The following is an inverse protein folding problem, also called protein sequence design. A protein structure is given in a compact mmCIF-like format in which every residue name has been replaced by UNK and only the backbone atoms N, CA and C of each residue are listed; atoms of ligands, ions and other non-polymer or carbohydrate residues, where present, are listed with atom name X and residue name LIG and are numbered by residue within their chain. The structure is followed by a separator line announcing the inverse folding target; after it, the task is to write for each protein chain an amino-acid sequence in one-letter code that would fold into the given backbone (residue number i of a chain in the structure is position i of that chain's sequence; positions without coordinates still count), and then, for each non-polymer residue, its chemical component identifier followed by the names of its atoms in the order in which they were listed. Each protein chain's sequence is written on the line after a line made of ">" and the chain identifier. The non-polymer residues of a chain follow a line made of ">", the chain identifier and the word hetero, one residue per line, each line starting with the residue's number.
data_IF_073974761133
#
_entry.id   IF_073974761133
#
_cell.length_a   1.000
_cell.length_b   1.000
_cell.length_c   1.000
_cell.angle_alpha   90.00
_cell.angle_beta   90.00
_cell.angle_gamma   90.00
#
_symmetry.space_group_name_H-M   'P 1'
#
loop_
_entity.id
_entity.type
_entity.pdbx_description
1 polymer ?
#
# COMPACT_ATOMS: atom_id res chain seq x y z
N UNK A 1 -6.48 13.97 14.21
CA UNK A 1 -5.81 13.05 13.53
C UNK A 1 -5.57 12.05 14.11
N UNK A 2 -5.03 10.82 13.64
CA UNK A 2 -4.42 9.77 13.91
C UNK A 2 -2.69 9.91 13.94
N UNK A 3 -2.15 9.18 15.05
CA UNK A 3 -0.66 9.47 15.00
C UNK A 3 0.21 8.44 13.96
N UNK A 4 0.91 9.22 13.48
CA UNK A 4 1.04 8.77 12.00
C UNK A 4 1.94 7.36 12.37
N UNK A 5 2.84 6.97 13.60
CA UNK A 5 3.24 5.86 13.42
C UNK A 5 2.19 4.61 13.66
N UNK A 6 1.17 4.80 14.51
CA UNK A 6 0.14 3.74 14.82
C UNK A 6 -0.62 3.78 13.09
N UNK A 7 -0.74 5.04 12.48
CA UNK A 7 -1.48 4.95 11.01
C UNK A 7 -0.22 4.04 10.38
N UNK A 8 0.96 3.91 10.35
CA UNK A 8 1.24 3.12 9.56
C UNK A 8 1.48 1.69 9.86
N UNK A 9 1.39 1.22 11.12
CA UNK A 9 1.33 0.39 11.64
C UNK A 9 0.07 -0.26 11.16
N UNK A 10 -0.89 0.03 11.22
CA UNK A 10 -2.69 -0.34 10.75
C UNK A 10 -2.39 -1.06 9.25
N UNK A 11 -1.39 0.01 8.74
CA UNK A 11 -1.21 -0.59 7.40
C UNK A 11 -0.33 -1.98 7.26
N UNK A 12 0.92 -1.54 7.72
CA UNK A 12 1.75 -2.64 7.92
C UNK A 12 1.78 -4.08 7.98
N UNK A 13 0.66 -4.07 9.56
CA UNK A 13 0.36 -5.06 10.17
C UNK A 13 0.10 -6.66 8.82
N UNK A 14 -1.21 -6.09 8.18
CA UNK A 14 -1.63 -7.34 7.28
C UNK A 14 -0.33 -8.37 6.79
N UNK A 15 -0.06 -7.41 6.00
CA UNK A 15 1.12 -8.30 5.33
C UNK A 15 2.31 -9.03 6.09
N UNK A 16 3.13 -8.31 7.41
CA UNK A 16 3.76 -8.12 8.21
C UNK A 16 3.37 -10.30 8.79
N UNK A 17 2.18 -9.95 9.17
CA UNK A 17 1.38 -11.54 9.25
C UNK A 17 1.51 -12.04 8.93
N UNK A 18 1.60 -12.32 7.37
CA UNK A 18 2.15 -13.01 6.06
C UNK A 18 3.40 -13.19 6.01
N UNK A 19 4.36 -12.59 6.45
CA UNK A 19 5.62 -12.81 6.24
C UNK A 19 6.41 -11.74 5.08
N UNK A 20 5.58 -11.30 4.40
CA UNK A 20 5.45 -10.54 3.37
C UNK A 20 6.89 -9.27 3.71
N UNK A 21 6.90 -8.62 4.57
CA UNK A 21 7.33 -7.63 4.76
C UNK A 21 7.25 -7.35 6.54
N UNK A 22 8.08 -6.41 6.83
CA UNK A 22 8.64 -5.87 8.26
C UNK A 22 9.56 -6.77 8.83
N UNK A 23 9.88 -6.80 10.30
CA UNK A 23 10.58 -7.62 11.63
C UNK A 23 9.71 -8.96 11.91
N UNK A 24 10.09 -9.89 12.26
CA UNK A 24 9.19 -11.45 12.94
C UNK A 24 8.52 -10.89 13.87
N UNK A 25 8.11 -10.32 14.45
CA UNK A 25 7.33 -9.94 15.46
C UNK A 25 6.20 -8.81 15.81
N UNK A 26 5.17 -9.42 14.57
CA UNK A 26 3.91 -9.06 14.01
C UNK A 26 2.39 -8.97 15.42
N UNK A 27 3.00 -9.78 16.10
CA UNK A 27 2.22 -10.26 16.91
C UNK A 27 2.20 -8.90 18.35
N UNK A 28 3.36 -8.08 18.63
CA UNK A 28 3.45 -7.17 19.25
C UNK A 28 3.15 -5.91 18.29
N UNK A 29 3.37 -6.14 17.21
CA UNK A 29 2.84 -4.70 16.26
C UNK A 29 1.45 -4.52 16.39
N UNK A 30 0.54 -5.88 16.12
CA UNK A 30 -0.96 -5.40 16.31
C UNK A 30 -1.37 -5.25 17.37
N UNK A 31 -1.19 -5.48 18.65
CA UNK A 31 -1.28 -5.14 19.66
C UNK A 31 -0.77 -3.57 20.42
N UNK A 32 0.34 -3.48 20.31
CA UNK A 32 0.98 -2.03 20.35
C UNK A 32 -0.46 -0.68 19.70
N UNK A 33 -0.39 -1.54 18.08
CA UNK A 33 -1.31 -0.48 17.17
C UNK A 33 -2.86 -0.71 17.81
N UNK A 34 -3.37 -1.41 18.57
CA UNK A 34 -4.68 -1.78 19.19
C UNK A 34 -4.75 -1.04 20.16
N UNK A 35 -3.44 -1.25 20.97
CA UNK A 35 -3.35 -0.01 22.70
C UNK A 35 -3.41 1.30 22.23
N UNK A 36 -2.69 1.87 20.90
CA UNK A 36 -2.68 3.21 20.82
C UNK A 36 -1.40 3.90 21.13
N UNK A 37 -0.69 2.88 21.57
CA UNK A 37 0.96 3.03 22.06
C UNK A 37 1.41 3.46 21.47
N UNK A 38 2.27 4.43 21.29
CA UNK A 38 3.67 5.07 20.66
C UNK A 38 4.86 5.04 21.69
N UNK A 39 5.45 4.35 21.56
CA UNK A 39 6.82 4.54 22.01
C UNK A 39 8.05 4.20 21.18
N UNK A 40 9.65 4.05 21.76
CA UNK A 40 10.88 4.26 20.61
C UNK A 40 10.51 3.04 20.09
N UNK A 41 10.56 1.80 21.01
CA UNK A 41 10.79 0.53 20.45
C UNK A 41 9.60 0.28 19.22
N UNK A 42 8.14 0.76 19.48
CA UNK A 42 7.55 0.84 18.01
C UNK A 42 7.48 1.43 16.93
N UNK A 43 8.46 2.77 17.19
CA UNK A 43 8.96 3.62 16.05
C UNK A 43 10.44 3.10 15.35
N UNK A 44 11.22 2.59 16.10
CA UNK A 44 12.40 2.04 15.92
C UNK A 44 11.87 0.60 14.57
N UNK A 45 10.42 -0.82 15.37
CA UNK A 45 10.22 -1.66 14.62
C UNK A 45 9.73 -1.26 13.27
N UNK A 46 8.58 0.06 13.40
CA UNK A 46 8.70 0.44 11.45
C UNK A 46 9.71 0.67 10.67
N UNK A 47 11.30 1.13 11.20
CA UNK A 47 11.93 1.29 10.27
C UNK A 47 12.19 0.15 9.95
N UNK A 48 11.99 -0.86 10.36
CA UNK A 48 12.00 -2.16 9.56
C UNK A 48 11.30 -2.98 8.48
N UNK A 49 10.55 -1.65 8.20
CA UNK A 49 9.75 -2.11 6.76
C UNK A 49 10.35 -1.64 5.62
N UNK A 50 11.65 -2.08 5.15
CA UNK A 50 13.07 -1.53 3.95
C UNK A 50 12.18 -1.13 2.90
N UNK A 51 10.85 -1.89 3.05
CA UNK A 51 10.34 -1.36 1.38
C UNK A 51 9.57 -0.16 1.29
N UNK A 52 9.36 0.11 2.61
CA UNK A 52 8.59 1.64 2.79
C UNK A 52 9.02 2.51 3.37
N UNK A 53 10.39 2.50 4.13
CA UNK A 53 10.87 3.32 4.71
C UNK A 53 10.91 4.46 3.73
N UNK A 54 11.65 3.74 2.78
CA UNK A 54 12.67 4.70 1.51
C UNK A 54 11.54 5.64 1.11
N UNK A 55 10.52 5.55 1.35
CA UNK A 55 9.39 6.45 0.63
C UNK A 55 8.84 7.24 1.61
N UNK A 56 9.00 7.05 2.84
CA UNK A 56 8.31 7.86 3.98
C UNK A 56 9.58 8.84 4.05
N UNK A 57 10.69 8.46 3.92
CA UNK A 57 11.61 10.28 4.35
C UNK A 57 11.98 10.48 2.81
N UNK A 58 11.63 10.20 1.53
CA UNK A 58 11.30 10.78 0.43
C UNK A 58 10.20 12.10 0.68
N UNK A 59 9.22 11.50 0.66
CA UNK A 59 8.07 12.10 0.91
C UNK A 59 8.11 13.43 1.84
N UNK A 60 8.82 12.73 2.94
CA UNK A 60 8.99 13.64 4.44
C UNK A 60 10.06 14.75 4.02
N UNK A 61 11.01 14.44 3.42
CA UNK A 61 12.50 15.50 2.87
C UNK A 61 11.75 16.15 1.87
N UNK A 62 11.10 16.18 0.81
CA UNK A 62 10.32 16.70 -0.70
C UNK A 62 9.49 17.94 -0.41
N UNK A 63 9.22 17.56 1.37
CA UNK A 63 8.19 18.39 1.70
C UNK A 63 8.57 19.19 3.06
N UNK A 64 9.27 19.51 3.79
CA UNK A 64 10.08 19.72 4.76
C UNK A 64 9.67 19.18 5.85
N UNK A 65 9.84 18.13 5.83
CA UNK A 65 9.39 17.59 7.05
C UNK A 65 10.51 16.70 7.72
N UNK A 66 10.73 16.98 9.09
CA UNK A 66 11.76 16.09 9.79
C UNK A 66 11.19 14.54 10.11
N UNK A 67 10.11 14.24 10.48
CA UNK A 67 10.11 13.10 11.06
C UNK A 67 9.07 12.28 9.36
N UNK A 68 9.98 10.79 9.20
CA UNK A 68 8.95 10.24 7.71
C UNK A 68 7.83 9.81 8.60
N UNK A 69 7.52 9.49 9.96
CA UNK A 69 6.18 9.12 10.71
C UNK A 69 5.21 10.11 10.57
N UNK A 70 5.32 11.29 10.30
CA UNK A 70 4.28 12.61 10.07
C UNK A 70 3.16 11.64 9.47
N UNK A 71 2.24 12.12 10.19
CA UNK A 71 0.54 11.72 9.97
C UNK A 71 0.44 12.16 8.55
N UNK A 72 0.78 13.24 7.54
CA UNK A 72 0.77 13.77 6.83
C UNK A 72 1.26 13.14 5.59
N UNK A 73 2.97 12.60 5.93
CA UNK A 73 3.71 12.01 5.30
C UNK A 73 3.40 10.14 4.75
N UNK A 74 2.42 9.80 6.10
CA UNK A 74 2.41 8.33 6.24
C UNK A 74 1.18 8.10 5.39
N UNK A 75 -0.15 9.25 5.37
CA UNK A 75 -1.18 8.80 4.66
C UNK A 75 -1.36 9.16 3.53
N UNK A 76 0.04 10.07 3.05
CA UNK A 76 0.33 10.33 1.35
C UNK A 76 1.22 8.81 0.95
N UNK A 77 2.02 8.03 1.86
CA UNK A 77 2.20 6.80 1.31
C UNK A 77 0.98 5.74 1.02
N UNK A 78 0.33 5.59 1.83
CA UNK A 78 -0.68 4.63 1.80
C UNK A 78 -1.74 4.86 1.23
N UNK A 79 -2.70 6.28 1.06
CA UNK A 79 -4.21 6.60 0.56
C UNK A 79 -3.88 8.23 -0.46
N UNK A 80 -2.09 8.59 -0.49
CA UNK A 80 -2.26 9.47 -1.73
C UNK A 80 -2.15 10.75 -1.11
N UNK A 81 -1.64 11.74 -1.29
CA UNK A 81 -2.06 13.32 -1.23
C UNK A 81 -1.35 14.06 -1.82
N UNK A 82 -1.58 15.35 -1.97
CA UNK A 82 -0.89 16.50 -2.64
C UNK A 82 0.82 16.61 -2.29
N UNK A 83 1.13 15.61 -1.44
CA UNK A 83 2.42 15.97 -0.84
C UNK A 83 3.48 15.21 -2.31
N UNK A 84 2.87 13.90 -2.63
CA UNK A 84 3.05 12.88 -3.97
C UNK A 84 3.41 14.40 -4.85
N UNK A 85 3.36 14.98 -5.10
CA UNK A 85 3.05 15.68 -6.04
C UNK A 85 4.40 16.97 -6.28
N UNK A 86 4.91 17.04 -5.31
CA UNK A 86 6.19 17.57 -4.37
C UNK A 86 7.69 16.65 -4.76
N UNK A 87 7.31 15.33 -4.86
CA UNK A 87 8.28 14.11 -5.21
C UNK A 87 8.80 13.77 -6.53
N UNK A 88 9.81 15.37 -7.07
CA UNK A 88 9.95 15.21 -8.32
C UNK A 88 10.62 13.96 -9.09
N UNK A 89 10.60 13.46 -10.37
CA UNK A 89 10.48 12.27 -11.05
C UNK A 89 12.58 11.87 -10.82
N UNK A 90 13.25 13.06 -10.58
CA UNK A 90 14.79 12.79 -10.20
C UNK A 90 14.81 12.40 -9.41
N UNK A 91 13.95 12.57 -8.14
CA UNK A 91 14.21 12.06 -6.93
C UNK A 91 13.90 11.18 -6.80
N UNK A 92 12.62 10.57 -6.99
CA UNK A 92 12.16 9.21 -7.00
C UNK A 92 12.72 8.41 -7.42
N UNK A 93 13.82 8.46 -8.71
CA UNK A 93 14.47 7.87 -9.58
C UNK A 93 15.76 7.49 -8.89
N UNK A 94 15.91 8.70 -8.13
CA UNK A 94 17.52 8.29 -7.44
C UNK A 94 17.13 7.83 -6.16
N UNK A 95 16.39 8.02 -5.60
CA UNK A 95 15.98 6.81 -4.11
C UNK A 95 15.99 5.78 -4.85
N UNK A 96 15.38 5.30 -5.66
CA UNK A 96 14.63 3.89 -6.55
C UNK A 96 16.14 3.18 -6.89
N UNK A 97 16.95 4.36 -7.61
CA UNK A 97 17.98 3.66 -7.98
C UNK A 97 19.23 2.74 -7.14
N UNK A 98 19.33 4.02 -5.62
CA UNK A 98 20.37 3.33 -4.98
C UNK A 98 20.12 2.07 -4.36
N UNK A 99 18.36 1.53 -4.20
CA UNK A 99 17.99 0.76 -3.05
C UNK A 99 17.48 -0.39 -3.21
N UNK A 100 16.94 -0.24 -4.78
CA UNK A 100 16.72 -1.28 -5.42
C UNK A 100 17.30 -2.11 -6.48
N UNK A 101 17.52 -1.61 -7.20
CA UNK A 101 18.64 -1.74 -8.66
C UNK A 101 19.65 -2.58 -8.53
N UNK A 102 20.19 -3.10 -7.23
CA UNK A 102 21.14 -4.33 -6.66
C UNK A 102 20.29 -5.49 -6.39
N UNK A 103 19.07 -5.20 -5.92
CA UNK A 103 18.00 -6.06 -5.63
C UNK A 103 17.07 -6.68 -7.08
N UNK A 104 16.38 -5.48 -7.72
CA UNK A 104 15.87 -5.67 -9.06
C UNK A 104 16.45 -6.40 -10.36
N UNK A 105 17.61 -6.28 -10.77
CA UNK A 105 19.04 -6.95 -11.57
C UNK A 105 18.46 -6.88 -12.78
N UNK A 106 17.40 -7.56 -13.84
CA UNK A 106 17.40 -7.25 -15.34
C UNK A 106 15.71 -6.44 -14.82
N UNK A 107 15.02 -6.72 -13.62
CA UNK A 107 14.11 -5.83 -13.20
C UNK A 107 13.58 -4.31 -13.82
N UNK A 108 14.67 -4.09 -13.35
CA UNK A 108 15.58 -2.08 -12.89
C UNK A 108 14.81 -1.59 -13.77
N UNK A 109 15.26 -2.04 -15.40
CA UNK A 109 14.45 -1.08 -16.67
C UNK A 109 13.18 -0.94 -16.60
N UNK A 110 12.67 -2.30 -16.25
CA UNK A 110 10.83 -1.57 -16.01
C UNK A 110 10.55 -0.74 -15.41
N UNK A 111 11.24 -0.36 -14.16
CA UNK A 111 10.82 0.38 -12.78
C UNK A 111 11.22 1.50 -13.20
N UNK A 112 12.48 1.76 -13.92
CA UNK A 112 12.83 2.99 -14.54
C UNK A 112 12.08 3.26 -15.27
N UNK A 113 11.17 3.06 -16.29
CA UNK A 113 10.59 3.42 -17.50
C UNK A 113 9.11 4.11 -17.13
N UNK A 114 9.13 3.41 -15.51
CA UNK A 114 7.12 3.92 -15.23
C UNK A 114 7.62 5.26 -14.53
N UNK A 115 8.67 5.64 -14.11
CA UNK A 115 8.64 6.57 -13.35
C UNK A 115 8.80 8.01 -14.39
N UNK A 116 9.26 7.99 -15.58
CA UNK A 116 8.61 9.14 -16.47
C UNK A 116 7.41 9.10 -16.81
N UNK A 117 6.42 8.11 -16.80
CA UNK A 117 5.04 7.75 -17.11
C UNK A 117 4.56 8.59 -15.73
N UNK A 118 4.75 8.93 -14.62
CA UNK A 118 3.88 9.24 -13.53
C UNK A 118 3.86 8.38 -12.23
N UNK A 119 4.97 7.62 -12.25
CA UNK A 119 5.29 6.66 -10.93
C UNK A 119 5.63 8.16 -10.30
N UNK A 120 4.39 7.12 -8.75
CA UNK A 120 4.87 8.26 -7.36
C UNK A 120 5.01 7.73 -6.13
N UNK A 121 5.67 7.91 -5.14
CA UNK A 121 6.31 7.35 -3.67
C UNK A 121 5.02 7.34 -2.90
N UNK A 122 3.88 6.10 -3.84
CA UNK A 122 2.56 5.59 -3.26
C UNK A 122 3.25 4.14 -3.11
N UNK A 123 1.64 3.54 -2.12
CA UNK A 123 2.65 1.81 -2.01
C UNK A 123 1.52 1.11 -2.88
N UNK A 124 1.03 1.74 -3.82
CA UNK A 124 0.53 0.96 -5.11
C UNK A 124 1.53 1.27 -5.51
N UNK A 125 2.52 2.01 -6.57
CA UNK A 125 3.27 1.85 -6.85
C UNK A 125 4.94 0.84 -6.57
N UNK A 126 4.98 1.10 -5.08
CA UNK A 126 5.85 0.04 -4.73
C UNK A 126 5.48 -1.67 -5.09
N UNK A 127 3.56 -1.91 -4.68
CA UNK A 127 3.02 -3.01 -5.03
C UNK A 127 3.26 -3.63 -6.76
N UNK A 128 2.89 -2.24 -7.28
CA UNK A 128 2.89 -2.97 -9.08
C UNK A 128 3.81 -2.26 -9.78
N UNK A 129 4.67 -1.61 -9.31
CA UNK A 129 5.74 -1.50 -10.26
C UNK A 129 7.00 -1.79 -9.54
N UNK A 130 7.59 -2.47 -8.22
CA UNK A 130 8.97 -2.72 -7.74
C UNK A 130 8.28 -4.44 -7.32
N UNK A 131 7.64 -4.55 -6.90
CA UNK A 131 7.77 -6.35 -7.33
C UNK A 131 7.73 -6.85 -8.49
N UNK A 132 8.08 -8.28 -8.09
CA UNK A 132 8.20 -9.10 -9.64
C UNK A 132 7.03 -9.83 -9.89
N UNK A 133 5.63 -9.46 -9.83
CA UNK A 133 4.48 -9.97 -9.47
C UNK A 133 4.26 -9.71 -11.11
N UNK A 134 4.37 -8.48 -11.70
CA UNK A 134 3.45 -7.77 -12.73
C UNK A 134 4.58 -8.56 -13.74
N UNK A 135 5.97 -8.72 -13.61
CA UNK A 135 6.80 -9.51 -15.00
C UNK A 135 6.38 -11.11 -14.71
N UNK A 136 5.93 -11.54 -14.05
CA UNK A 136 5.27 -12.91 -13.75
C UNK A 136 4.22 -13.15 -14.47
N UNK A 137 2.53 -12.08 -14.48
CA UNK A 137 1.59 -12.41 -15.15
C UNK A 137 2.32 -12.03 -16.55
N UNK A 138 3.25 -11.12 -17.06
CA UNK A 138 3.82 -10.52 -18.62
C UNK A 138 3.88 -11.82 -18.59
N UNK A 139 4.48 -12.84 -18.09
CA UNK A 139 5.33 -14.25 -18.90
C UNK A 139 3.97 -15.25 -18.12
N UNK A 140 2.91 -15.15 -18.12
CA UNK A 140 1.79 -16.01 -18.36
C UNK A 140 1.29 -16.53 -16.59
N UNK A 141 2.20 -16.83 -15.45
CA UNK A 141 1.71 -16.83 -14.40
C UNK A 141 0.92 -16.29 -13.83
N UNK A 142 -0.52 -16.20 -13.68
CA UNK A 142 -1.38 -15.58 -13.35
C UNK A 142 -2.22 -15.12 -12.30
N UNK A 143 -2.78 -16.46 -11.79
CA UNK A 143 -3.30 -16.90 -10.87
C UNK A 143 -2.53 -15.96 -9.48
N UNK A 144 -1.67 -17.02 -8.63
CA UNK A 144 -1.07 -16.36 -7.89
C UNK A 144 -0.29 -15.27 -7.41
N UNK A 145 0.70 -14.52 -9.02
CA UNK A 145 1.10 -12.82 -8.74
C UNK A 145 -0.54 -12.07 -8.96
N UNK A 146 -1.62 -12.31 -9.47
CA UNK A 146 -2.52 -11.09 -9.69
C UNK A 146 -2.86 -11.20 -8.13
N UNK A 147 -3.06 -12.45 -7.13
CA UNK A 147 -3.61 -12.28 -5.86
C UNK A 147 -2.97 -11.56 -4.99
N UNK A 148 -1.27 -11.70 -4.80
CA UNK A 148 -1.07 -10.91 -4.25
C UNK A 148 -1.13 -9.42 -4.40
N UNK A 149 -1.01 -8.94 -5.60
CA UNK A 149 -1.03 -7.55 -6.68
C UNK A 149 -2.14 -6.92 -5.73
N UNK A 150 -3.21 -8.06 -5.80
CA UNK A 150 -5.17 -7.37 -5.36
C UNK A 150 -4.74 -7.01 -4.55
N UNK A 151 -3.85 -8.09 -3.18
CA UNK A 151 -4.23 -8.34 -1.58
C UNK A 151 -3.62 -6.89 -1.00
N UNK A 152 -2.49 -7.19 -1.73
CA UNK A 152 -1.16 -6.15 -1.30
C UNK A 152 -1.18 -4.69 -1.28
N UNK A 153 -2.06 -4.05 -2.50
CA UNK A 153 -2.50 -2.79 -2.92
C UNK A 153 -3.70 -2.85 -1.81
N UNK A 154 -3.70 -1.32 -1.60
CA UNK A 154 -4.54 -0.89 -0.87
C UNK A 154 -6.08 -0.77 -1.33
N UNK A 155 -6.94 -1.28 -1.27
CA UNK A 155 -8.01 -1.12 -1.46
C UNK A 155 -9.05 -0.42 -0.86
N UNK A 156 -10.41 0.04 -1.34
CA UNK A 156 -11.47 0.53 -0.70
C UNK A 156 -12.51 0.17 -1.12
N UNK A 157 -13.29 0.52 0.16
CA UNK A 157 -14.64 -0.33 -0.23
C UNK A 157 -15.68 0.36 0.89
N UNK A 158 -17.17 -0.32 0.74
CA UNK A 158 -18.16 0.28 1.36
C UNK A 158 -18.30 -0.83 2.29
N UNK A 159 -18.70 -0.59 3.20
CA UNK A 159 -19.36 -1.50 4.53
C UNK A 159 -20.82 -2.02 4.03
N UNK A 160 -21.32 -3.24 3.45
CA UNK A 160 -22.29 -3.35 3.59
C UNK A 160 -22.91 -3.95 4.97
N UNK A 161 -22.28 -4.97 6.07
CA UNK A 161 -22.40 -5.47 7.40
C UNK A 161 -21.44 -5.69 8.14
N UNK A 162 -21.27 -5.72 9.19
CA UNK A 162 -20.46 -6.06 10.62
C UNK A 162 -20.91 -6.91 11.44
N UNK A 163 -20.22 -8.34 11.59
CA UNK A 163 -20.87 -8.91 12.31
C UNK A 163 -19.71 -9.34 13.33
N UNK A 164 -19.53 -9.27 14.56
CA UNK A 164 -18.39 -9.94 15.14
C UNK A 164 -16.60 -8.90 14.59
N UNK A 165 -16.08 -10.07 14.15
CA UNK A 165 -14.75 -9.22 14.09
C UNK A 165 -14.45 -9.43 12.51
N UNK A 166 -16.12 -9.42 12.17
CA UNK A 166 -15.86 -9.46 10.20
C UNK A 166 -16.65 -8.49 9.30
N UNK A 167 -16.40 -7.66 8.65
CA UNK A 167 -16.90 -6.81 7.83
C UNK A 167 -17.59 -7.52 6.42
N UNK A 168 -18.62 -7.56 5.63
CA UNK A 168 -18.60 -7.33 4.36
C UNK A 168 -18.19 -6.24 4.21
N UNK A 169 -17.58 -6.01 2.72
CA UNK A 169 -17.42 -4.69 1.80
C UNK A 169 -17.54 -5.23 0.55
N UNK A 170 -18.37 -4.00 -0.42
CA UNK A 170 -17.90 -3.82 -1.70
C UNK A 170 -16.94 -3.52 -1.91
N UNK A 171 -16.29 -4.09 -2.51
CA UNK A 171 -14.61 -3.33 -2.96
C UNK A 171 -14.46 -3.90 -4.73
N UNK A 172 -13.97 -3.50 -5.41
CA UNK A 172 -13.49 -3.68 -6.58
C UNK A 172 -12.24 -4.38 -6.63
N UNK A 173 -11.56 -5.97 -7.38
CA UNK A 173 -10.72 -6.43 -6.99
C UNK A 173 -9.83 -5.77 -8.55
N UNK A 174 -8.67 -6.13 -8.39
CA UNK A 174 -7.73 -6.48 -9.33
C UNK A 174 -7.47 -7.59 -10.32
N UNK A 175 -8.07 -7.22 -12.06
CA UNK A 175 -8.14 -8.13 -12.71
C UNK A 175 -6.97 -8.50 -13.47
N UNK A 176 -6.77 -9.33 -14.42
CA UNK A 176 -5.61 -9.07 -15.87
C UNK A 176 -6.56 -9.54 -16.86
N UNK A 177 -6.32 -8.25 -18.34
CA UNK A 177 -7.26 -8.52 -19.05
C UNK A 177 -6.17 -9.50 -20.24
N UNK A 178 -4.84 -9.80 -19.71
CA UNK A 178 -3.90 -10.45 -20.69
C UNK A 178 -3.07 -9.09 -21.12
N UNK A 179 -2.53 -8.24 -20.81
CA UNK A 179 -1.91 -6.89 -21.38
C UNK A 179 -1.95 -5.95 -20.27
N UNK A 180 -2.74 -5.37 -19.09
CA UNK A 180 -2.97 -4.13 -18.56
C UNK A 180 -3.77 -5.05 -17.41
N UNK A 181 -3.35 -4.38 -16.04
CA UNK A 181 -4.29 -4.40 -14.70
C UNK A 181 -5.25 -3.26 -14.46
N UNK A 182 -6.16 -4.11 -14.50
CA UNK A 182 -7.71 -3.17 -14.52
C UNK A 182 -8.21 -3.51 -13.08
N UNK A 183 -9.09 -2.57 -12.62
CA UNK A 183 -9.88 -2.65 -11.37
C UNK A 183 -11.41 -3.68 -12.11
N UNK A 184 -11.71 -4.71 -11.64
CA UNK A 184 -13.03 -5.25 -11.68
C UNK A 184 -14.04 -5.04 -10.94
N UNK A 185 -14.91 -5.40 -11.71
CA UNK A 185 -16.14 -5.29 -11.01
C UNK A 185 -16.72 -5.35 -10.18
N UNK A 186 -17.45 -4.49 -9.07
CA UNK A 186 -17.61 -4.45 -7.63
C UNK A 186 -18.43 -5.54 -6.80
N UNK A 187 -17.47 -6.23 -6.18
CA UNK A 187 -18.41 -7.58 -5.20
C UNK A 187 -17.86 -7.28 -4.11
N UNK A 188 -18.91 -8.15 -3.13
CA UNK A 188 -18.75 -7.85 -1.80
C UNK A 188 -17.56 -8.83 -1.50
N UNK A 189 -17.05 -8.54 -0.85
CA UNK A 189 -15.68 -9.49 0.18
C UNK A 189 -15.51 -9.63 1.87
N UNK A 190 -15.34 -10.43 2.10
CA UNK A 190 -15.00 -10.42 3.75
C UNK A 190 -13.94 -10.05 4.00
N UNK A 191 -13.54 -9.04 5.28
CA UNK A 191 -12.28 -8.80 5.92
C UNK A 191 -12.17 -8.99 7.20
N UNK A 192 -11.45 -9.31 7.63
CA UNK A 192 -11.20 -8.91 9.48
C UNK A 192 -11.33 -7.34 10.05
N UNK A 193 -12.05 -7.05 10.58
CA UNK A 193 -12.43 -5.68 11.90
C UNK A 193 -11.35 -5.95 13.16
N UNK A 194 -10.99 -7.21 13.30
CA UNK A 194 -10.38 -7.04 14.99
C UNK A 194 -9.84 -8.29 14.83
N UNK A 195 -9.42 -9.21 16.14
CA UNK A 195 -8.96 -10.41 16.57
C UNK A 195 -9.12 -10.34 18.07
N UNK A 196 -10.33 -10.77 18.36
CA UNK A 196 -10.70 -10.69 20.16
C UNK A 196 -10.47 -9.26 20.32
N UNK A 197 -10.10 -8.92 21.47
CA UNK A 197 -9.94 -7.31 21.17
C UNK A 197 -9.36 -6.55 20.67
N UNK A 198 -8.29 -6.90 19.84
CA UNK A 198 -7.48 -6.27 19.27
C UNK A 198 -8.17 -6.10 18.16
N UNK A 199 -7.84 -4.59 17.31
CA UNK A 199 -8.38 -3.95 16.15
C UNK A 199 -7.49 -2.93 16.17
N UNK A 200 -7.26 -2.48 14.76
CA UNK A 200 -6.29 -1.66 13.93
C UNK A 200 -7.28 -0.27 13.46
N UNK A 201 -8.47 -0.07 13.44
CA UNK A 201 -9.30 1.22 13.50
C UNK A 201 -10.50 1.01 14.18
N UNK A 202 -10.93 2.21 14.73
CA UNK A 202 -12.07 2.32 15.42
C UNK A 202 -13.53 1.34 14.69
N UNK A 203 -14.24 1.67 15.43
CA UNK A 203 -15.23 0.73 15.23
C UNK A 203 -15.98 1.19 14.11
N UNK A 204 -16.58 -0.06 12.92
CA UNK A 204 -17.34 0.34 11.60
C UNK A 204 -19.11 0.34 11.41
N UNK A 205 -19.75 1.00 10.96
CA UNK A 205 -21.18 0.60 10.97
C UNK A 205 -21.29 0.64 9.07
N UNK A 206 -22.25 -0.39 9.01
CA UNK A 206 -22.89 -0.24 7.50
C UNK A 206 -22.74 0.93 6.98
N UNK A 207 -22.78 1.60 5.85
CA UNK A 207 -22.76 2.50 5.00
C UNK A 207 -21.11 3.27 5.13
N UNK A 208 -20.23 3.25 6.14
CA UNK A 208 -18.98 3.48 6.45
C UNK A 208 -18.10 3.23 5.15
N UNK A 209 -17.30 3.93 4.59
CA UNK A 209 -16.07 3.88 3.81
C UNK A 209 -14.85 2.78 4.62
N UNK A 210 -14.38 2.18 4.11
CA UNK A 210 -12.77 1.85 4.99
C UNK A 210 -11.54 1.37 3.93
N UNK A 211 -10.47 1.55 3.98
CA UNK A 211 -9.57 1.07 3.83
C UNK A 211 -9.34 -0.77 3.78
N UNK A 212 -8.55 -1.68 2.89
CA UNK A 212 -8.73 -2.91 3.19
C UNK A 212 -6.49 -3.04 2.50
N UNK A 213 -6.53 -3.73 3.27
CA UNK A 213 -4.80 -4.52 3.02
C UNK A 213 -4.84 -5.83 3.60
N UNK A 214 -4.69 -6.85 2.48
CA UNK A 214 -5.20 -8.22 2.76
C UNK A 214 -6.16 -8.33 2.96
N UNK A 215 -6.66 -9.44 4.16
CA UNK A 215 -8.38 -9.78 4.70
C UNK A 215 -8.31 -8.77 5.40
N UNK A 216 -7.39 -7.51 6.02
CA UNK A 216 -7.84 -6.90 7.32
C UNK A 216 -8.52 -5.53 6.95
N UNK A 217 -9.22 -4.64 7.87
CA UNK A 217 -9.73 -3.64 7.54
C UNK A 217 -8.82 -2.68 8.14
N UNK A 218 -7.93 -1.56 7.52
CA UNK A 218 -6.89 -0.75 8.00
C UNK A 218 -7.27 0.39 8.93
N UNK A 219 -8.13 1.07 8.03
CA UNK A 219 -8.80 2.09 8.55
C UNK A 219 -10.52 2.83 8.07
N UNK A 220 -10.98 3.76 8.52
CA UNK A 220 -11.96 3.86 8.11
C UNK A 220 -11.96 5.54 7.30
N UNK A 221 -12.30 5.48 6.28
CA UNK A 221 -12.04 6.56 5.54
C UNK A 221 -12.66 7.68 5.18
N UNK A 222 -12.40 8.91 5.58
CA UNK A 222 -13.44 9.97 4.94
C UNK A 222 -13.67 9.90 3.43
N UNK A 223 -14.34 10.82 3.01
CA UNK A 223 -14.56 10.40 1.73
C UNK A 223 -13.84 11.43 0.74
N UNK A 224 -13.12 12.18 1.14
CA UNK A 224 -11.74 12.54 0.48
C UNK A 224 -10.74 11.79 0.96
N UNK A 225 -10.72 10.78 1.22
CA UNK A 225 -9.30 9.79 1.33
C UNK A 225 -9.76 8.94 0.14
N UNK A 226 -11.29 8.41 0.54
CA UNK A 226 -11.61 7.36 -0.62
C UNK A 226 -10.99 7.85 -1.85
N UNK A 227 -11.45 9.28 -2.42
CA UNK A 227 -11.12 10.21 -3.48
C UNK A 227 -9.54 9.98 -3.97
N UNK A 228 -8.85 10.49 -2.61
CA UNK A 228 -7.36 10.65 -3.36
C UNK A 228 -7.12 8.91 -3.32
N UNK A 229 -7.28 7.88 -2.62
CA UNK A 229 -6.82 6.29 -3.00
C UNK A 229 -7.64 5.67 -4.39
N UNK A 230 -8.60 6.36 -5.00
CA UNK A 230 -8.76 5.93 -6.28
C UNK A 230 -8.25 6.84 -7.27
N UNK A 231 -7.99 8.20 -6.82
CA UNK A 231 -7.10 9.00 -8.20
C UNK A 231 -5.99 8.40 -8.17
N UNK A 232 -4.48 8.01 -7.11
CA UNK A 232 -3.38 7.56 -6.91
C UNK A 232 -3.25 6.36 -7.67
N UNK A 233 -4.20 5.22 -6.95
CA UNK A 233 -4.48 4.26 -7.31
C UNK A 233 -4.10 4.12 -9.03
N UNK A 234 -5.20 4.50 -9.70
CA UNK A 234 -5.46 4.45 -10.93
C UNK A 234 -4.04 5.44 -11.41
N UNK A 235 -3.78 6.22 -11.08
CA UNK A 235 -2.14 6.86 -11.80
C UNK A 235 -1.41 6.06 -11.60
N UNK A 236 -1.02 5.59 -11.02
CA UNK A 236 0.41 4.39 -10.50
C UNK A 236 -0.05 2.95 -11.51
N UNK A 237 -1.63 2.77 -11.56
CA UNK A 237 -2.01 1.67 -12.81
C UNK A 237 -1.62 2.02 -13.93
N UNK A 238 -2.10 3.32 -14.53
CA UNK A 238 -1.79 4.13 -15.55
C UNK A 238 -0.25 3.70 -15.94
N UNK A 239 1.04 4.49 -15.16
CA UNK A 239 2.19 4.40 -14.63
C UNK A 239 2.78 3.00 -15.27
N UNK A 240 2.26 2.04 -14.54
CA UNK A 240 2.79 0.50 -14.62
C UNK A 240 2.49 -0.18 -16.09
N UNK A 241 0.65 0.49 -16.62
CA UNK A 241 0.74 -0.72 -17.58
C UNK A 241 0.96 0.13 -18.76
N UNK A 242 1.61 1.52 -18.79
CA UNK A 242 1.87 2.21 -19.91
C UNK A 242 3.74 2.25 -20.00
N UNK A 243 4.21 1.33 -19.07
CA UNK A 243 5.58 1.08 -18.76
C UNK A 243 5.65 -0.25 -20.02
N UNK A 244 6.41 -0.10 -21.30
CA UNK A 244 7.00 -1.15 -22.17
C UNK A 244 7.01 -2.45 -21.41
N UNK A 245 6.43 -3.66 -21.79
CA UNK A 245 6.76 -4.78 -22.14
C UNK A 245 8.04 -4.80 -22.39
N UNK A 246 9.42 -4.70 -22.35
CA UNK A 246 10.51 -5.17 -23.33
C UNK A 246 10.00 -6.52 -22.70
N UNK A 247 9.41 -7.33 -24.17
CA UNK A 247 9.93 -8.60 -24.13
C UNK A 247 11.63 -9.25 -23.76
N UNK A 248 12.03 -9.81 -22.95
CA UNK A 248 12.98 -10.43 -22.79
C UNK A 248 12.78 -12.16 -23.19
N UNK A 249 13.38 -11.69 -24.68
CA UNK A 249 14.27 -12.54 -24.90
C UNK A 249 15.30 -12.73 -24.71
#
# INVERSE_FOLDING_TARGET
>A
MADGPLLFARYAYPPNELGYCGGDDHRALLEQTSAGVVDGGLRQSLRSFEGAWPYLELIAAANGLDDPLDARVVEAYWLGSPLLDRVGSALLGGSLDERFRSRAGASWHRLAEAIPNGALPHHSFHVLGVYPFVGLLRNGVVTEPLHVLDRCRIRWGRVVAVTGDHAVVQSQPLEWDGHHLVLGAVRDEVAVTGEGNMHLTRALVRGDWCSLHWDWVCDRLEPAQVRALQYYTKTQLTAVNDAPATVLA
#
